data_IF_668505211146
#
_entry.id   IF_668505211146
#
_cell.length_a   1.000
_cell.length_b   1.000
_cell.length_c   1.000
_cell.angle_alpha   90.00
_cell.angle_beta   90.00
_cell.angle_gamma   90.00
#
_symmetry.space_group_name_H-M   'P 1'
#
loop_
_entity.id
_entity.type
_entity.pdbx_description
1 polymer ?
#
# COMPACT_ATOMS: atom_id res chain seq x y z
N UNK A 1 0.53 -22.65 15.97
CA UNK A 1 1.52 -22.06 14.96
C UNK A 1 0.99 -21.48 14.07
N UNK A 2 0.28 -19.93 13.73
CA UNK A 2 -0.13 -19.63 12.46
C UNK A 2 0.98 -19.44 11.31
N UNK A 3 1.36 -19.85 10.41
CA UNK A 3 2.69 -19.48 9.29
C UNK A 3 2.08 -17.91 8.47
N UNK A 4 3.27 -17.17 9.05
CA UNK A 4 3.07 -15.71 8.20
C UNK A 4 2.60 -15.81 7.01
N UNK A 5 1.42 -15.26 7.05
CA UNK A 5 0.94 -15.14 5.16
C UNK A 5 1.31 -14.10 4.79
N UNK A 6 2.21 -13.66 4.19
CA UNK A 6 2.62 -12.36 3.49
C UNK A 6 1.24 -11.80 3.27
N UNK A 7 1.67 -10.55 3.15
CA UNK A 7 0.49 -9.87 2.89
C UNK A 7 -0.18 -9.69 1.22
N UNK A 8 -1.11 -10.04 0.67
CA UNK A 8 -1.57 -10.06 -0.97
C UNK A 8 -1.10 -8.95 -1.49
N UNK A 9 -0.95 -7.82 -1.38
CA UNK A 9 -0.93 -6.73 -1.86
C UNK A 9 0.12 -5.96 -1.43
N UNK A 10 1.17 -5.89 -0.18
CA UNK A 10 2.37 -5.21 -0.29
C UNK A 10 3.50 -6.31 -0.60
N UNK A 11 4.29 -5.98 -1.20
CA UNK A 11 5.34 -6.42 -1.99
C UNK A 11 6.84 -5.56 -0.71
N UNK A 12 7.54 -6.54 -0.34
CA UNK A 12 8.49 -6.13 0.56
C UNK A 12 9.96 -5.49 -0.72
N UNK A 13 10.20 -4.39 -0.34
CA UNK A 13 11.83 -3.62 -1.16
C UNK A 13 12.21 -3.34 -0.52
N UNK A 14 13.11 -4.22 -0.13
CA UNK A 14 13.80 -4.52 0.89
C UNK A 14 13.81 -4.41 2.07
N UNK A 15 14.92 -4.37 3.39
CA UNK A 15 14.33 -4.02 4.95
C UNK A 15 13.41 -2.71 5.68
N UNK A 16 13.44 -1.35 4.55
CA UNK A 16 12.85 -0.34 4.45
C UNK A 16 11.79 0.29 3.95
N UNK A 17 11.37 -0.34 2.85
CA UNK A 17 10.21 0.08 2.37
C UNK A 17 9.27 -1.05 1.59
N UNK A 18 8.06 -0.71 1.28
CA UNK A 18 6.68 -1.76 0.91
C UNK A 18 6.63 -1.11 -0.99
N UNK A 19 6.27 -1.85 -1.52
CA UNK A 19 5.33 -1.49 -2.72
C UNK A 19 4.13 -2.03 -3.23
N UNK A 20 3.66 -1.19 -3.52
CA UNK A 20 1.47 -1.71 -3.46
C UNK A 20 1.55 -0.73 -5.34
N UNK A 21 0.57 -1.48 -6.06
CA UNK A 21 -0.17 -1.35 -6.87
C UNK A 21 -1.57 -0.72 -6.67
N UNK A 22 -2.14 0.56 -6.99
CA UNK A 22 -3.55 0.88 -7.16
C UNK A 22 -3.90 1.38 -8.55
N UNK A 23 -5.09 0.03 -8.67
CA UNK A 23 -6.02 0.62 -10.12
C UNK A 23 -7.06 2.02 -9.63
N UNK A 24 -6.90 2.47 -10.42
CA UNK A 24 -7.69 3.77 -10.29
C UNK A 24 -8.68 3.58 -10.95
N UNK A 25 -10.15 4.26 -11.12
CA UNK A 25 -11.40 3.89 -11.51
C UNK A 25 -11.40 3.27 -12.88
N UNK A 26 -10.50 4.50 -13.40
CA UNK A 26 -10.32 4.35 -15.45
C UNK A 26 -9.53 3.61 -15.39
N UNK A 27 -8.83 2.39 -14.53
CA UNK A 27 -8.24 1.14 -14.98
C UNK A 27 -6.50 1.62 -14.92
N UNK A 28 -6.11 3.04 -15.11
CA UNK A 28 -4.86 3.08 -14.69
C UNK A 28 -4.26 2.69 -13.59
N UNK A 29 -2.65 1.82 -13.55
CA UNK A 29 -2.22 1.57 -12.59
C UNK A 29 -0.70 2.07 -12.37
N UNK A 30 -1.36 2.58 -10.90
CA UNK A 30 0.03 3.12 -10.37
C UNK A 30 0.77 2.49 -9.04
N UNK A 31 1.96 2.28 -9.37
CA UNK A 31 2.95 1.38 -8.43
C UNK A 31 3.51 2.64 -7.83
N UNK A 32 3.68 2.39 -6.46
CA UNK A 32 3.93 3.05 -5.40
C UNK A 32 4.60 2.46 -4.33
N UNK A 33 6.04 3.17 -3.83
CA UNK A 33 6.88 2.84 -3.19
C UNK A 33 7.08 4.13 -1.94
N UNK A 34 6.73 2.79 -0.60
CA UNK A 34 6.14 3.54 0.91
C UNK A 34 7.56 3.07 1.65
N UNK A 35 7.96 4.42 2.21
CA UNK A 35 9.27 4.25 3.07
C UNK A 35 8.70 4.01 4.08
N UNK A 36 9.17 2.81 5.05
CA UNK A 36 8.93 2.87 6.76
C UNK A 36 9.61 4.08 7.44
N UNK A 37 10.68 4.76 7.02
CA UNK A 37 11.69 6.11 7.60
C UNK A 37 10.64 7.50 7.33
N UNK A 38 10.42 7.93 6.11
CA UNK A 38 9.89 8.72 5.66
C UNK A 38 8.44 9.13 5.65
N UNK A 39 7.58 8.00 5.46
CA UNK A 39 6.20 8.06 5.06
C UNK A 39 5.40 7.32 5.71
N UNK A 40 5.52 6.46 6.11
CA UNK A 40 5.10 5.30 7.53
C UNK A 40 5.03 5.79 8.73
N UNK A 41 4.08 7.02 9.51
CA UNK A 41 4.14 7.55 10.08
C UNK A 41 3.71 6.32 11.73
N UNK A 42 4.52 6.66 12.97
CA UNK A 42 4.32 5.67 14.04
C UNK A 42 2.82 6.40 14.55
N UNK A 43 2.17 5.74 15.12
CA UNK A 43 0.94 5.79 15.93
C UNK A 43 0.81 5.16 17.23
N UNK A 44 0.04 5.21 18.21
CA UNK A 44 -0.30 4.32 19.77
C UNK A 44 0.02 2.95 19.36
N UNK A 45 -0.58 2.31 18.50
CA UNK A 45 -0.64 1.13 18.42
C UNK A 45 -0.01 0.37 16.77
N UNK A 46 0.80 0.99 16.17
CA UNK A 46 1.68 0.61 15.17
C UNK A 46 2.03 1.70 14.27
N UNK A 47 1.46 1.27 12.86
CA UNK A 47 1.90 2.57 11.86
C UNK A 47 0.60 2.87 11.41
N UNK A 48 0.91 4.05 10.45
CA UNK A 48 -0.11 4.19 9.41
C UNK A 48 0.69 5.19 8.46
N UNK A 49 0.33 4.84 7.38
CA UNK A 49 0.48 6.01 6.06
C UNK A 49 -0.85 6.14 5.15
N UNK A 50 -0.76 6.99 4.72
CA UNK A 50 -2.10 8.17 3.79
C UNK A 50 -1.08 8.59 2.39
N UNK A 51 -1.66 8.17 1.24
CA UNK A 51 -1.03 8.52 0.26
C UNK A 51 -2.54 8.90 -0.73
N UNK A 52 -1.88 9.97 -1.56
CA UNK A 52 -2.63 10.75 -2.25
C UNK A 52 -2.06 9.94 -3.76
N UNK A 53 -2.44 8.98 -4.47
CA UNK A 53 -2.22 8.68 -5.33
C UNK A 53 -3.28 9.60 -6.84
N UNK A 54 -2.03 10.15 -7.97
CA UNK A 54 -2.85 10.52 -9.11
C UNK A 54 -2.01 9.68 -10.62
N UNK A 55 -3.14 9.74 -11.13
CA UNK A 55 -2.54 8.70 -12.45
C UNK A 55 -2.21 9.92 -13.13
N UNK A 56 -0.77 9.51 -13.90
CA UNK A 56 -0.25 10.39 -14.56
C UNK A 56 -0.78 11.04 -16.12
N UNK A 57 -1.69 9.61 -16.50
CA UNK A 57 -2.24 10.00 -17.82
C UNK A 57 -3.69 10.09 -18.04
N UNK A 58 -4.40 9.94 -16.71
CA UNK A 58 -5.33 10.00 -16.55
C UNK A 58 -6.01 11.49 -15.47
N UNK A 59 -5.04 11.36 -14.67
CA UNK A 59 -5.12 12.46 -13.71
C UNK A 59 -5.94 12.22 -12.93
N UNK A 60 -6.58 10.72 -12.49
CA UNK A 60 -7.69 10.73 -11.38
C UNK A 60 -6.82 10.28 -10.57
N UNK A 61 -7.59 10.66 -9.26
CA UNK A 61 -7.11 10.56 -7.77
C UNK A 61 -7.30 9.47 -7.02
N UNK A 62 -7.26 8.87 -6.33
CA UNK A 62 -7.14 7.69 -5.64
C UNK A 62 -6.70 8.19 -4.25
N UNK A 63 -6.95 8.01 -3.09
CA UNK A 63 -6.17 7.70 -1.57
C UNK A 63 -6.12 6.08 -1.03
N UNK A 64 -4.90 6.10 -0.83
CA UNK A 64 -4.75 4.69 -0.10
C UNK A 64 -4.53 5.15 1.21
N UNK A 65 -4.48 4.32 1.67
CA UNK A 65 -4.63 4.10 3.37
C UNK A 65 -4.28 2.90 3.92
N UNK A 66 -3.26 2.66 4.96
CA UNK A 66 -2.55 1.59 4.64
C UNK A 66 -2.30 1.90 6.48
N UNK A 67 -2.60 0.46 7.86
CA UNK A 67 -2.74 0.74 9.25
C UNK A 67 -1.70 -0.85 9.18
N UNK A 68 -0.98 -0.36 9.66
CA UNK A 68 0.37 -1.54 10.33
C UNK A 68 0.33 -1.59 11.67
N UNK A 69 0.38 -3.21 12.16
CA UNK A 69 0.91 -2.95 13.41
C UNK A 69 2.40 -3.02 13.77
N UNK A 70 2.51 -3.22 15.02
CA UNK A 70 4.56 -2.53 15.83
C UNK A 70 5.32 -3.44 14.77
N UNK A 71 4.87 -4.32 14.37
CA UNK A 71 6.23 -5.57 13.40
C UNK A 71 5.79 -4.78 12.00
N UNK A 72 5.23 -3.82 11.25
CA UNK A 72 5.26 -3.39 10.04
C UNK A 72 4.15 -4.11 9.23
N UNK A 73 3.40 -5.12 9.86
CA UNK A 73 2.98 -6.20 9.52
C UNK A 73 1.07 -5.18 9.28
N UNK A 74 0.44 -5.48 8.06
CA UNK A 74 -0.89 -4.83 7.47
C UNK A 74 -1.93 -5.52 8.23
N UNK A 75 -2.64 -4.62 8.79
CA UNK A 75 -3.99 -5.32 9.59
C UNK A 75 -5.25 -4.27 8.91
N UNK A 76 -5.39 -3.52 8.19
CA UNK A 76 -5.90 -2.79 7.35
C UNK A 76 -5.33 -1.94 6.06
N UNK A 77 -6.25 -2.02 5.00
CA UNK A 77 -6.33 -1.23 3.95
C UNK A 77 -7.54 -0.84 3.57
N UNK A 78 -7.29 0.17 3.04
CA UNK A 78 -8.61 1.04 2.21
C UNK A 78 -8.20 1.85 1.48
N UNK A 79 -8.74 2.04 0.05
CA UNK A 79 -8.75 2.78 -1.12
C UNK A 79 -9.80 3.30 -1.25
N UNK A 80 -9.96 4.48 -1.55
CA UNK A 80 -10.86 5.69 -2.13
C UNK A 80 -10.61 5.81 -3.21
N UNK A 81 -11.07 5.96 -4.65
CA UNK A 81 -11.03 6.14 -5.75
C UNK A 81 -10.53 5.23 -6.34
N UNK A 82 -10.17 3.54 -6.06
CA UNK A 82 -9.42 2.73 -6.88
C UNK A 82 -10.18 1.26 -5.75
N UNK A 83 -8.67 0.59 -6.26
CA UNK A 83 -8.50 -0.88 -5.74
C UNK A 83 -7.03 -0.80 -5.64
N UNK A 84 -6.70 -1.91 -4.48
CA UNK A 84 -5.13 -2.58 -4.92
C UNK A 84 -5.02 -3.73 -5.35
N UNK A 85 -4.02 -3.88 -6.39
CA UNK A 85 -3.98 -4.80 -7.22
C UNK A 85 -2.89 -5.90 -6.60
N UNK A 86 -3.43 -7.26 -6.32
CA UNK A 86 -2.82 -8.10 -5.53
C UNK A 86 -1.59 -8.41 -6.29
N UNK A 87 -0.16 -9.12 -5.49
CA UNK A 87 1.12 -9.38 -5.98
C UNK A 87 0.52 -10.52 -7.07
N UNK A 88 -0.20 -11.33 -6.99
CA UNK A 88 -0.39 -12.55 -8.22
C UNK A 88 -0.64 -11.86 -9.51
N UNK A 89 -0.98 -10.44 -9.78
CA UNK A 89 -1.46 -10.11 -10.97
C UNK A 89 -0.30 -9.18 -11.29
N UNK A 90 0.85 -8.60 -10.37
CA UNK A 90 1.68 -8.77 -10.66
C UNK A 90 3.34 -9.06 -12.19
N UNK A 91 2.39 -9.51 -13.08
CA UNK A 91 3.32 -10.27 -14.53
C UNK A 91 4.22 -9.06 -14.21
#
# INVERSE_FOLDING_TARGET
MWPFRQDPHLKPDGPLAFRVRVRLRGGEVVELRLSKSMEIAPTEGGYYVRKVVVGPKSLERAVLEIWFDRRYRPVRKQVEGGELIPLREWA
#
